data_IF_280591016916
#
_entry.id   IF_280591016916
#
_cell.length_a   1.000
_cell.length_b   1.000
_cell.length_c   1.000
_cell.angle_alpha   90.00
_cell.angle_beta   90.00
_cell.angle_gamma   90.00
#
_symmetry.space_group_name_H-M   'P 1'
#
loop_
_entity.id
_entity.type
_entity.pdbx_description
1 polymer ?
#
# COMPACT_ATOMS: atom_id res chain seq x y z
N UNK A 1 -8.85 -19.76 -15.96
CA UNK A 1 -8.56 -21.15 -16.41
C UNK A 1 -8.25 -21.32 -18.05
N UNK A 2 -7.42 -20.89 -18.82
CA UNK A 2 -7.28 -20.64 -20.07
C UNK A 2 -6.06 -21.24 -20.63
N UNK A 3 -6.30 -22.19 -21.43
CA UNK A 3 -5.60 -23.01 -22.26
C UNK A 3 -3.78 -22.85 -22.06
N UNK A 4 -3.24 -23.76 -20.96
CA UNK A 4 -1.82 -23.94 -21.40
C UNK A 4 -1.75 -25.29 -21.99
N UNK A 5 -2.81 -25.90 -22.67
CA UNK A 5 -2.21 -27.59 -23.00
C UNK A 5 -1.85 -27.35 -24.24
N UNK A 6 -1.77 -26.10 -25.67
CA UNK A 6 -1.96 -25.81 -26.90
C UNK A 6 -0.68 -26.17 -27.28
N UNK A 7 0.58 -25.86 -26.33
CA UNK A 7 1.79 -25.82 -27.15
C UNK A 7 2.85 -27.20 -27.07
N UNK A 8 2.20 -27.56 -26.12
CA UNK A 8 2.69 -28.93 -25.41
C UNK A 8 2.34 -30.52 -26.56
N UNK A 9 1.19 -30.02 -27.08
CA UNK A 9 0.47 -31.18 -27.56
C UNK A 9 0.52 -30.88 -28.98
N UNK A 10 0.79 -29.36 -29.38
CA UNK A 10 1.31 -28.99 -30.85
C UNK A 10 2.88 -29.49 -31.19
N UNK A 11 3.76 -29.98 -30.06
CA UNK A 11 5.39 -29.93 -30.21
C UNK A 11 4.82 -31.49 -30.00
N UNK A 12 4.42 -32.42 -29.37
CA UNK A 12 3.97 -33.94 -29.72
C UNK A 12 3.67 -34.26 -31.20
N UNK A 13 2.76 -33.46 -31.24
CA UNK A 13 1.96 -33.71 -32.77
C UNK A 13 3.03 -33.63 -34.03
N UNK A 14 4.25 -32.23 -33.83
CA UNK A 14 5.09 -32.29 -34.57
C UNK A 14 6.27 -33.44 -34.39
N UNK A 15 6.59 -33.85 -33.30
CA UNK A 15 7.62 -35.29 -32.70
C UNK A 15 6.61 -36.28 -33.32
N UNK A 16 5.34 -36.98 -33.77
CA UNK A 16 4.80 -37.69 -33.71
C UNK A 16 4.78 -37.95 -35.93
N UNK A 17 4.73 -36.96 -36.22
CA UNK A 17 5.09 -36.43 -37.67
C UNK A 17 6.49 -37.05 -38.23
N UNK A 18 7.38 -36.21 -37.44
CA UNK A 18 8.71 -36.56 -37.64
C UNK A 18 9.60 -37.91 -37.79
N UNK A 19 9.00 -38.86 -36.84
CA UNK A 19 8.81 -40.32 -36.80
C UNK A 19 8.62 -41.51 -37.47
N UNK A 20 8.17 -41.12 -38.52
CA UNK A 20 7.62 -41.66 -39.99
C UNK A 20 8.53 -41.14 -41.24
N UNK A 21 9.57 -40.12 -41.00
CA UNK A 21 10.19 -40.39 -42.36
C UNK A 21 11.47 -40.28 -42.02
N UNK A 22 12.33 -40.92 -42.96
CA UNK A 22 14.18 -41.21 -42.87
C UNK A 22 14.62 -39.95 -42.95
N UNK A 23 14.84 -39.71 -41.52
CA UNK A 23 15.81 -38.32 -41.25
C UNK A 23 16.77 -38.19 -42.57
N UNK A 24 17.03 -36.88 -42.77
CA UNK A 24 18.22 -36.62 -43.81
C UNK A 24 19.53 -36.36 -42.70
N UNK A 25 20.95 -36.49 -43.66
CA UNK A 25 21.96 -36.38 -42.74
C UNK A 25 21.75 -34.97 -41.91
N UNK A 26 21.51 -33.75 -42.92
CA UNK A 26 21.09 -32.71 -42.14
C UNK A 26 20.00 -32.74 -40.98
N UNK A 27 19.15 -33.32 -40.76
CA UNK A 27 18.24 -33.59 -39.32
C UNK A 27 19.05 -34.23 -38.82
N UNK A 28 19.80 -34.90 -38.77
CA UNK A 28 20.75 -35.70 -38.16
C UNK A 28 21.61 -34.74 -37.55
N UNK A 29 22.62 -34.36 -38.42
CA UNK A 29 23.43 -33.27 -38.16
C UNK A 29 22.52 -32.12 -36.76
N UNK A 30 21.76 -31.85 -37.35
CA UNK A 30 21.19 -30.52 -36.67
C UNK A 30 20.44 -30.91 -34.66
N UNK A 31 20.09 -32.40 -35.17
CA UNK A 31 19.85 -32.87 -33.75
C UNK A 31 21.03 -32.57 -32.52
N UNK A 32 22.01 -33.40 -33.79
CA UNK A 32 23.65 -33.50 -32.95
C UNK A 32 23.89 -32.04 -32.01
N UNK A 33 23.72 -30.82 -32.69
CA UNK A 33 24.06 -29.71 -32.68
C UNK A 33 23.11 -28.73 -31.76
N UNK A 34 21.40 -29.27 -31.75
CA UNK A 34 20.58 -28.99 -30.74
C UNK A 34 20.88 -29.43 -29.63
N UNK A 35 21.15 -30.94 -29.49
CA UNK A 35 22.25 -31.95 -27.91
C UNK A 35 22.83 -31.42 -27.48
N UNK A 36 24.23 -30.88 -28.26
CA UNK A 36 24.92 -30.23 -27.69
C UNK A 36 24.71 -29.06 -27.04
N UNK A 37 24.05 -28.00 -27.67
CA UNK A 37 23.67 -27.21 -27.32
C UNK A 37 22.60 -27.46 -25.81
N UNK A 38 21.82 -28.34 -25.89
CA UNK A 38 20.91 -28.08 -24.69
C UNK A 38 22.30 -28.68 -23.26
N UNK A 39 23.32 -29.95 -24.05
CA UNK A 39 23.83 -29.99 -22.58
C UNK A 39 24.58 -28.75 -22.16
N UNK A 40 25.13 -28.69 -22.51
CA UNK A 40 25.81 -27.40 -22.67
C UNK A 40 25.40 -25.83 -21.41
N UNK A 41 24.12 -25.40 -21.94
CA UNK A 41 23.81 -24.73 -21.31
C UNK A 41 23.12 -25.55 -20.09
N UNK A 42 22.29 -26.56 -19.86
CA UNK A 42 22.55 -27.39 -18.93
C UNK A 42 23.67 -27.80 -17.58
N UNK A 43 24.71 -27.74 -18.57
CA UNK A 43 25.71 -28.08 -17.30
C UNK A 43 26.57 -26.58 -16.89
N UNK A 44 26.12 -25.43 -17.18
CA UNK A 44 27.16 -24.33 -17.38
C UNK A 44 25.67 -22.68 -16.88
N UNK A 45 24.65 -23.13 -17.14
CA UNK A 45 23.82 -22.02 -16.82
C UNK A 45 22.60 -22.44 -15.83
N UNK A 46 23.42 -22.26 -14.62
CA UNK A 46 22.53 -22.48 -13.51
C UNK A 46 22.40 -21.34 -12.61
N UNK A 47 21.05 -21.43 -11.98
CA UNK A 47 21.08 -20.25 -11.01
C UNK A 47 22.28 -20.00 -9.97
N UNK A 48 22.95 -18.46 -9.94
CA UNK A 48 23.74 -18.34 -8.70
C UNK A 48 23.86 -18.77 -7.30
N UNK A 49 22.41 -19.04 -7.19
CA UNK A 49 21.84 -19.20 -5.80
C UNK A 49 22.30 -20.55 -5.24
N UNK A 50 22.28 -21.65 -6.27
CA UNK A 50 23.03 -23.09 -6.37
C UNK A 50 24.85 -22.94 -5.96
N UNK A 51 24.97 -21.98 -6.02
CA UNK A 51 26.46 -21.88 -5.60
C UNK A 51 27.05 -21.40 -4.12
N UNK A 52 27.95 -21.99 -3.77
CA UNK A 52 28.23 -21.42 -2.10
C UNK A 52 28.67 -20.14 -2.31
N UNK A 53 28.28 -18.84 -1.42
CA UNK A 53 29.02 -17.75 -0.97
C UNK A 53 28.58 -16.47 -2.20
N UNK A 54 27.57 -17.00 -2.70
CA UNK A 54 27.33 -16.22 -4.10
C UNK A 54 26.45 -15.03 -4.09
N UNK A 55 26.14 -14.42 -2.18
CA UNK A 55 25.85 -13.80 -2.08
C UNK A 55 26.77 -12.60 -1.13
N UNK A 56 28.21 -12.79 -1.25
CA UNK A 56 29.54 -12.32 -1.68
C UNK A 56 29.23 -11.40 -2.92
N UNK A 57 28.88 -11.47 -3.77
CA UNK A 57 29.35 -11.24 -5.25
C UNK A 57 27.74 -10.53 -5.83
N UNK A 58 26.53 -11.13 -5.46
CA UNK A 58 25.32 -10.40 -5.67
C UNK A 58 24.12 -10.04 -4.67
N UNK A 59 23.52 -8.69 -4.79
CA UNK A 59 22.66 -8.07 -4.30
C UNK A 59 21.22 -8.74 -4.51
N UNK A 60 20.51 -8.63 -3.28
CA UNK A 60 19.03 -9.09 -3.94
C UNK A 60 17.91 -8.77 -3.29
N UNK A 61 18.21 -7.62 -2.45
CA UNK A 61 17.41 -5.93 -1.72
C UNK A 61 16.57 -5.57 -3.00
N UNK A 62 16.15 -6.14 -3.67
CA UNK A 62 15.31 -4.99 -4.77
C UNK A 62 14.35 -4.37 -4.26
N UNK A 63 13.30 -4.74 -3.20
CA UNK A 63 12.27 -3.79 -3.00
C UNK A 63 12.57 -2.47 -1.78
N UNK A 64 13.99 -3.42 -1.41
CA UNK A 64 14.64 -2.01 -0.36
C UNK A 64 15.22 -1.21 -1.16
N UNK A 65 15.90 -1.49 -2.39
CA UNK A 65 16.23 -0.12 -3.51
C UNK A 65 15.15 0.32 -4.07
N UNK A 66 13.98 -0.53 -4.52
CA UNK A 66 12.86 0.28 -5.60
C UNK A 66 12.29 1.45 -3.93
N UNK A 67 12.19 1.12 -2.95
CA UNK A 67 11.49 2.09 -2.54
C UNK A 67 12.61 3.32 -1.52
N UNK A 68 13.59 3.26 -2.09
CA UNK A 68 14.66 4.34 -1.72
C UNK A 68 14.72 4.83 -2.85
N UNK A 69 14.06 4.00 -4.38
CA UNK A 69 14.77 5.14 -5.62
C UNK A 69 13.34 5.57 -5.91
N UNK A 70 12.32 4.53 -6.04
CA UNK A 70 10.71 5.53 -6.20
C UNK A 70 10.02 5.24 -5.06
N UNK A 71 10.30 6.58 -4.31
CA UNK A 71 9.64 6.78 -3.31
C UNK A 71 8.36 7.28 -3.41
N UNK A 72 7.14 6.60 -2.54
CA UNK A 72 5.78 7.05 -2.82
C UNK A 72 5.41 7.93 -1.33
N UNK A 73 5.84 9.22 -1.31
CA UNK A 73 5.54 9.99 -0.32
C UNK A 73 3.76 9.97 -0.07
N UNK A 74 3.22 9.93 -0.61
CA UNK A 74 1.79 9.97 -0.66
C UNK A 74 1.01 8.96 -0.11
N UNK A 75 1.81 7.72 -0.49
CA UNK A 75 1.18 6.70 0.26
C UNK A 75 1.12 6.55 1.33
N UNK A 76 2.88 6.71 1.57
CA UNK A 76 3.29 6.64 3.04
C UNK A 76 2.18 7.49 3.93
N UNK A 77 1.70 8.48 3.49
CA UNK A 77 1.43 9.38 4.53
C UNK A 77 -0.69 8.88 4.88
N UNK A 78 -1.00 8.54 3.50
CA UNK A 78 -1.98 7.76 3.37
C UNK A 78 -2.37 6.40 4.34
N UNK A 79 -1.78 6.04 4.34
CA UNK A 79 -1.35 4.33 5.18
C UNK A 79 -0.92 5.16 6.88
N UNK A 80 -0.22 5.85 6.91
CA UNK A 80 0.20 6.21 8.38
C UNK A 80 -0.98 7.25 8.88
N UNK A 81 -1.89 8.10 8.22
CA UNK A 81 -3.57 8.50 8.50
C UNK A 81 -4.50 7.65 8.98
N UNK A 82 -4.49 6.63 8.18
CA UNK A 82 -5.43 5.44 7.70
C UNK A 82 -5.52 4.28 9.14
N UNK A 83 -3.95 4.17 8.46
CA UNK A 83 -3.87 2.86 9.58
C UNK A 83 -2.37 3.04 10.61
N UNK A 84 -2.53 4.18 11.69
CA UNK A 84 -1.52 3.94 12.55
C UNK A 84 -0.58 3.08 13.56
N UNK A 85 -1.62 1.76 13.16
CA UNK A 85 -1.11 1.00 13.88
C UNK A 85 0.54 -0.04 12.95
N UNK A 86 0.71 0.57 12.11
CA UNK A 86 1.61 -0.50 10.87
C UNK A 86 3.23 0.28 11.70
N UNK A 87 2.93 1.71 12.05
CA UNK A 87 3.89 2.40 12.56
C UNK A 87 4.13 2.34 14.14
N UNK A 88 2.95 2.39 14.74
CA UNK A 88 3.12 2.36 16.70
C UNK A 88 2.81 1.08 17.22
N UNK A 89 2.64 0.13 16.50
CA UNK A 89 2.53 -1.28 17.06
C UNK A 89 2.07 -1.30 18.13
N UNK A 90 1.11 -0.41 18.35
CA UNK A 90 -0.03 -1.09 19.66
C UNK A 90 -1.49 -1.09 19.13
N UNK A 91 -1.56 -2.27 19.63
CA UNK A 91 -3.22 -3.31 19.27
C UNK A 91 -4.26 -2.41 19.56
N UNK A 92 -4.00 -1.80 20.78
CA UNK A 92 -5.56 -0.88 21.06
C UNK A 92 -5.92 0.30 19.25
N UNK A 93 -4.84 0.32 18.53
CA UNK A 93 -5.12 0.83 17.26
C UNK A 93 -5.52 0.03 16.29
N UNK A 94 -5.20 -1.46 16.22
CA UNK A 94 -5.53 -2.24 15.23
C UNK A 94 -7.09 -2.13 15.15
N UNK A 95 -7.60 -1.71 13.71
CA UNK A 95 -9.12 -1.35 13.55
C UNK A 95 -9.39 -1.86 11.98
N UNK A 96 -10.52 -2.43 12.31
CA UNK A 96 -11.03 -2.94 10.97
C UNK A 96 -11.47 -2.03 9.48
N UNK A 97 -11.15 -1.83 8.60
CA UNK A 97 -10.68 -1.13 7.35
C UNK A 97 -12.38 0.05 7.32
N UNK A 98 -12.12 0.94 7.71
CA UNK A 98 -13.63 2.04 7.33
C UNK A 98 -13.85 2.47 9.40
N UNK A 99 -13.43 1.73 10.17
CA UNK A 99 -13.78 1.88 11.56
C UNK A 99 -12.41 3.18 11.86
N UNK A 100 -12.94 4.20 12.30
CA UNK A 100 -12.21 5.58 13.32
C UNK A 100 -11.91 4.40 14.95
N UNK A 101 -10.89 4.20 15.00
CA UNK A 101 -10.22 4.07 16.52
C UNK A 101 -10.67 5.18 17.41
N UNK A 102 -11.25 5.36 18.50
CA UNK A 102 -11.74 6.41 19.14
C UNK A 102 -9.95 6.73 19.95
N UNK A 103 -8.92 5.51 20.35
CA UNK A 103 -7.85 5.93 20.55
C UNK A 103 -6.70 6.33 20.12
N UNK A 104 -6.81 6.59 18.25
CA UNK A 104 -6.39 7.16 17.74
C UNK A 104 -5.57 8.73 17.73
N UNK A 105 -4.45 8.60 17.06
CA UNK A 105 -4.34 9.98 17.23
C UNK A 105 -4.73 11.11 16.31
N UNK A 106 -4.83 12.41 16.99
CA UNK A 106 -6.25 13.56 16.38
C UNK A 106 -5.99 13.64 15.70
N UNK A 107 -4.54 13.97 14.85
CA UNK A 107 -4.74 13.69 12.76
C UNK A 107 -5.09 12.94 12.22
N UNK A 108 -5.01 11.66 12.89
CA UNK A 108 -5.77 10.26 12.33
C UNK A 108 -7.57 10.29 12.23
N UNK A 109 -7.54 10.80 13.20
CA UNK A 109 -9.27 11.07 13.46
C UNK A 109 -10.18 12.19 12.51
N UNK A 110 -9.18 13.02 12.85
CA UNK A 110 -9.43 14.50 11.82
C UNK A 110 -9.50 13.99 10.47
N UNK A 111 -8.74 13.55 10.00
CA UNK A 111 -8.08 12.57 8.26
C UNK A 111 -9.22 11.56 8.29
N UNK A 112 -9.49 10.93 9.35
CA UNK A 112 -10.61 9.81 8.61
C UNK A 112 -12.04 10.41 8.50
N UNK A 113 -12.48 11.32 9.55
CA UNK A 113 -13.70 12.00 8.90
C UNK A 113 -13.48 12.89 7.96
N UNK A 114 -12.40 13.76 7.64
CA UNK A 114 -12.15 14.59 6.17
C UNK A 114 -12.72 13.33 4.86
N UNK A 115 -11.93 12.32 4.96
CA UNK A 115 -12.28 11.70 3.58
C UNK A 115 -13.77 11.20 3.43
N UNK A 116 -15.36 11.06 4.92
CA UNK A 116 -16.21 11.20 4.39
C UNK A 116 -16.54 11.86 3.93
N UNK A 117 -16.49 13.37 4.04
CA UNK A 117 -17.01 15.05 3.94
C UNK A 117 -16.86 14.86 1.99
N UNK A 118 -17.46 16.11 1.74
CA UNK A 118 -17.38 16.37 0.41
C UNK A 118 -16.76 17.04 0.47
N UNK A 119 -16.30 17.80 -1.11
CA UNK A 119 -15.07 18.78 -1.40
C UNK A 119 -15.08 20.07 -0.98
N UNK A 120 -16.52 20.66 -0.18
CA UNK A 120 -16.77 21.51 0.58
C UNK A 120 -16.78 21.20 2.47
N UNK A 121 -15.78 21.38 3.29
CA UNK A 121 -15.90 20.65 3.95
C UNK A 121 -16.74 21.98 5.57
N UNK A 122 -17.54 21.94 5.91
CA UNK A 122 -18.07 22.79 7.30
C UNK A 122 -16.95 22.58 8.51
N UNK A 123 -16.98 23.44 9.30
CA UNK A 123 -15.85 23.43 9.94
C UNK A 123 -16.39 22.94 11.33
N UNK A 124 -17.75 23.53 11.72
CA UNK A 124 -18.93 23.07 12.53
C UNK A 124 -18.64 21.81 13.06
N UNK A 125 -19.60 21.35 11.79
CA UNK A 125 -20.13 19.85 11.56
C UNK A 125 -18.58 19.06 11.68
N UNK A 126 -17.46 19.33 11.44
CA UNK A 126 -16.15 18.57 11.59
C UNK A 126 -15.60 18.56 12.99
N UNK A 127 -15.61 19.67 13.72
CA UNK A 127 -15.78 20.11 14.98
C UNK A 127 -16.61 18.77 15.78
N UNK A 128 -18.00 19.12 15.65
CA UNK A 128 -18.96 18.78 16.37
C UNK A 128 -18.69 16.78 16.06
N UNK A 129 -18.48 16.58 14.77
CA UNK A 129 -17.65 14.66 14.76
C UNK A 129 -16.68 14.29 15.32
N UNK A 130 -15.82 15.54 15.51
CA UNK A 130 -14.66 14.76 16.16
C UNK A 130 -14.60 14.91 17.64
N UNK A 131 -15.53 15.61 18.14
CA UNK A 131 -15.67 15.50 19.43
C UNK A 131 -16.53 14.63 20.06
N UNK A 132 -17.33 14.26 19.09
CA UNK A 132 -18.50 12.97 19.37
C UNK A 132 -17.43 11.93 19.31
N UNK A 133 -16.44 11.37 18.45
CA UNK A 133 -15.75 10.29 18.48
C UNK A 133 -13.87 10.59 19.76
N UNK A 134 -14.30 11.64 20.15
CA UNK A 134 -12.72 11.58 21.11
C UNK A 134 -13.49 11.67 22.38
N UNK A 135 -14.61 11.73 22.55
CA UNK A 135 -15.74 11.61 23.98
C UNK A 135 -16.06 10.66 24.05
N UNK A 136 -16.47 9.24 23.41
CA UNK A 136 -16.38 7.89 22.38
C UNK A 136 -15.38 7.32 23.11
N UNK A 137 -14.38 7.79 23.38
CA UNK A 137 -12.68 6.93 23.87
C UNK A 137 -12.32 7.14 25.32
N UNK A 138 -13.33 8.08 25.96
CA UNK A 138 -12.83 8.39 27.27
C UNK A 138 -14.10 7.64 28.39
N UNK A 139 -13.95 6.72 28.48
CA UNK A 139 -14.56 5.84 29.55
C UNK A 139 -14.71 6.97 30.73
N UNK A 140 -16.37 6.70 31.10
CA UNK A 140 -15.86 8.00 32.38
C UNK A 140 -15.62 7.81 33.81
N UNK A 141 -14.14 8.56 33.58
CA UNK A 141 -13.35 9.21 34.24
C UNK A 141 -14.16 10.47 35.54
N UNK A 142 -14.66 10.17 36.20
CA UNK A 142 -15.92 10.94 36.60
C UNK A 142 -15.14 12.06 37.82
N UNK A 143 -13.24 12.13 37.25
CA UNK A 143 -12.83 13.32 38.56
C UNK A 143 -11.93 14.45 38.11
N UNK A 144 -12.25 15.66 37.80
CA UNK A 144 -11.42 16.49 38.30
C UNK A 144 -11.33 18.13 36.76
N UNK A 145 -12.19 17.29 35.68
CA UNK A 145 -12.20 18.17 35.11
C UNK A 145 -13.75 18.90 34.66
N UNK A 146 -14.10 20.34 34.45
CA UNK A 146 -15.60 20.77 34.16
C UNK A 146 -15.91 20.38 32.83
N UNK A 147 -17.06 20.37 32.49
CA UNK A 147 -17.69 19.78 31.24
C UNK A 147 -17.20 20.98 30.39
N UNK A 148 -17.28 22.34 30.54
CA UNK A 148 -16.86 23.33 29.91
C UNK A 148 -15.48 23.21 29.71
N UNK A 149 -14.23 23.34 30.31
CA UNK A 149 -12.70 23.12 30.26
C UNK A 149 -12.35 21.99 29.29
N UNK A 150 -13.01 20.65 29.19
CA UNK A 150 -13.29 19.94 28.47
C UNK A 150 -13.43 19.68 26.65
N UNK A 151 -14.70 20.53 26.88
CA UNK A 151 -14.72 21.00 25.48
C UNK A 151 -13.96 21.93 24.90
N UNK A 152 -13.23 23.19 25.61
CA UNK A 152 -11.99 23.72 25.31
C UNK A 152 -11.26 22.81 24.78
N UNK A 153 -10.67 22.20 25.41
CA UNK A 153 -9.32 21.40 25.47
C UNK A 153 -9.78 20.64 23.63
N UNK A 154 -10.98 19.45 23.70
CA UNK A 154 -11.33 18.66 22.62
C UNK A 154 -11.30 20.05 21.19
N UNK A 155 -11.91 21.35 21.24
CA UNK A 155 -11.97 22.32 20.37
C UNK A 155 -10.51 22.32 19.72
N UNK A 156 -9.47 22.79 21.04
CA UNK A 156 -8.27 23.28 20.88
C UNK A 156 -7.24 22.27 19.90
N UNK A 157 -7.72 20.58 20.21
CA UNK A 157 -6.83 19.44 19.65
C UNK A 157 -7.24 19.44 18.31
N UNK A 158 -9.14 19.84 18.39
CA UNK A 158 -9.13 19.87 16.90
C UNK A 158 -8.64 20.86 15.57
N UNK A 159 -8.42 22.02 16.14
CA UNK A 159 -7.77 23.22 15.99
C UNK A 159 -5.97 23.05 15.69
N UNK A 160 -5.94 22.41 16.44
CA UNK A 160 -4.04 21.64 15.78
C UNK A 160 -4.55 20.42 15.21
N UNK A 161 -5.17 19.45 15.06
CA UNK A 161 -5.03 18.63 14.17
C UNK A 161 -5.73 19.09 12.63
N UNK A 162 -6.88 20.25 12.20
CA UNK A 162 -6.74 20.85 10.98
C UNK A 162 -5.59 21.20 10.69
N UNK A 163 -4.72 22.08 11.45
CA UNK A 163 -3.72 23.23 10.72
C UNK A 163 -2.22 21.96 10.44
N UNK A 164 -2.04 20.89 11.32
CA UNK A 164 -1.50 19.94 10.72
C UNK A 164 -1.92 19.35 9.43
N UNK A 165 -3.47 19.09 9.11
CA UNK A 165 -3.34 18.65 7.69
C UNK A 165 -3.68 19.73 6.82
N UNK A 166 -3.93 20.71 6.69
CA UNK A 166 -3.41 22.44 6.31
C UNK A 166 -2.23 22.24 5.45
N UNK A 167 -1.31 22.02 6.88
CA UNK A 167 0.15 21.92 6.89
C UNK A 167 0.86 20.88 5.63
N UNK A 168 0.23 20.10 5.53
CA UNK A 168 0.64 18.40 4.47
C UNK A 168 -0.38 18.62 2.98
N UNK A 169 -1.57 20.11 3.04
CA UNK A 169 -2.13 19.66 2.07
C UNK A 169 -2.84 19.21 1.64
N UNK A 170 -3.82 18.74 2.39
CA UNK A 170 -5.00 18.28 2.51
C UNK A 170 -6.21 18.89 2.23
N UNK A 171 -6.39 20.03 3.39
CA UNK A 171 -7.38 21.41 3.23
C UNK A 171 -6.73 22.26 2.95
N UNK A 172 -7.83 23.12 2.76
CA UNK A 172 -7.23 24.93 2.65
C UNK A 172 -8.37 25.63 2.69
N UNK A 173 -8.30 27.17 3.20
CA UNK A 173 -9.42 27.78 3.48
C UNK A 173 -9.87 28.25 2.27
N UNK A 174 -11.42 28.62 2.17
CA UNK A 174 -11.46 29.04 1.06
C UNK A 174 -12.49 30.42 1.01
N UNK A 175 -12.44 31.19 0.32
CA UNK A 175 -12.92 32.56 0.41
C UNK A 175 -14.55 32.68 -0.07
N UNK A 176 -14.89 31.09 -0.66
CA UNK A 176 -16.70 30.94 -0.30
C UNK A 176 -17.02 30.97 0.36
N UNK A 177 -17.20 30.89 1.56
CA UNK A 177 -17.58 30.43 2.92
C UNK A 177 -16.56 30.44 4.03
N UNK A 178 -17.05 31.45 4.93
CA UNK A 178 -16.03 32.00 5.64
C UNK A 178 -15.58 30.64 7.18
N UNK A 179 -16.39 29.86 7.24
CA UNK A 179 -16.88 29.11 8.13
C UNK A 179 -16.93 27.45 7.23
N UNK A 180 -16.15 27.19 6.23
CA UNK A 180 -15.93 25.97 5.01
C UNK A 180 -14.07 26.28 4.70
N UNK A 181 -13.72 24.79 4.66
CA UNK A 181 -12.36 24.59 4.24
C UNK A 181 -12.55 23.56 3.02
N UNK A 182 -11.63 23.59 1.92
CA UNK A 182 -11.93 23.25 0.69
C UNK A 182 -10.95 21.74 0.85
N UNK A 183 -11.51 20.77 0.45
CA UNK A 183 -10.44 19.53 0.11
C UNK A 183 -9.80 19.84 -1.01
N UNK A 184 -8.65 19.26 -1.08
CA UNK A 184 -7.44 19.39 -1.83
C UNK A 184 -7.55 17.94 -2.53
N UNK A 185 -7.27 16.95 -2.03
CA UNK A 185 -7.05 15.54 -1.72
C UNK A 185 -8.67 15.09 -2.15
N UNK A 186 -8.63 13.64 -3.53
CA UNK A 186 -9.56 12.55 -3.62
C UNK A 186 -9.02 11.44 -2.72
N UNK A 187 -10.16 10.93 -2.46
CA UNK A 187 -10.35 9.96 -1.74
C UNK A 187 -10.39 8.46 -2.67
N UNK A 188 -9.64 7.89 -2.86
CA UNK A 188 -9.32 6.64 -3.50
C UNK A 188 -8.05 7.01 -4.54
N UNK A 189 -6.93 6.37 -3.90
CA UNK A 189 -5.87 5.62 -4.83
C UNK A 189 -5.95 4.19 -4.64
#
# INVERSE_FOLDING_TARGET
>A
MVCFFHPQSLLEMKELRRTGKKQTKFEVLREKVVNFIDSLVREYLLPPETQPLYEAVYFTAAHTLHEHLNAAPRLALHTALNNPYYYLKNEVLKSEEGCIPNVAPDICIAYKLHLECSRLINLVDWSEAFATVVTAAEKTDANSVTSEERNDIIHARFIRAVSELELLGFVKPTKRKTDHVARLTWGGC
#
